data_IF_591752298859
#
_entry.id   IF_591752298859
#
_cell.length_a   1.000
_cell.length_b   1.000
_cell.length_c   1.000
_cell.angle_alpha   90.00
_cell.angle_beta   90.00
_cell.angle_gamma   90.00
#
_symmetry.space_group_name_H-M   'P 1'
#
loop_
_entity.id
_entity.type
_entity.pdbx_description
1 polymer ?
#
# COMPACT_ATOMS: atom_id res chain seq x y z
N UNK A 1 -3.09 -9.00 27.15
CA UNK A 1 -2.33 -9.46 25.55
C UNK A 1 -2.57 -8.09 25.60
N UNK A 2 -1.40 -7.36 24.91
CA UNK A 2 -1.25 -6.21 24.10
C UNK A 2 -1.33 -6.14 23.08
N UNK A 3 -2.09 -5.47 22.41
CA UNK A 3 -2.02 -5.24 20.81
C UNK A 3 -1.67 -3.96 19.96
N UNK A 4 -0.99 -4.28 18.86
CA UNK A 4 -0.15 -3.26 18.19
C UNK A 4 -0.43 -2.89 17.58
N UNK A 5 -0.93 -1.73 16.97
CA UNK A 5 -1.29 -1.13 15.59
C UNK A 5 0.17 -0.77 14.47
N UNK A 6 0.44 -1.27 13.43
CA UNK A 6 1.61 -1.34 13.01
C UNK A 6 1.28 -0.06 11.15
N UNK A 7 1.20 1.53 11.53
CA UNK A 7 0.73 1.80 10.44
C UNK A 7 2.30 2.98 10.34
N UNK A 8 3.03 2.24 9.52
CA UNK A 8 3.95 2.85 8.79
C UNK A 8 3.77 3.38 7.34
N UNK A 9 4.48 4.25 7.03
CA UNK A 9 4.47 5.07 5.76
C UNK A 9 5.72 4.13 5.51
N UNK A 10 5.84 4.69 3.72
CA UNK A 10 7.00 3.45 3.19
C UNK A 10 8.94 4.52 3.51
N UNK A 11 9.99 3.54 3.38
CA UNK A 11 11.46 4.40 3.25
C UNK A 11 11.30 4.23 2.07
N UNK A 12 11.26 5.86 1.47
CA UNK A 12 11.29 5.91 0.10
C UNK A 12 12.37 5.06 -0.32
N UNK A 13 12.48 4.86 -1.73
CA UNK A 13 13.95 4.28 -2.13
C UNK A 13 14.42 3.08 -1.42
N UNK A 14 13.88 2.59 -0.70
CA UNK A 14 14.17 1.22 0.32
C UNK A 14 13.17 0.10 0.43
N UNK A 15 12.41 0.38 1.36
CA UNK A 15 11.45 -0.39 1.61
C UNK A 15 9.76 -0.01 1.47
N UNK A 16 8.35 -0.65 0.77
CA UNK A 16 7.11 -0.63 0.63
C UNK A 16 6.91 -0.19 2.17
N UNK A 17 5.46 -0.03 2.34
CA UNK A 17 5.21 0.63 3.70
C UNK A 17 4.34 -0.55 4.54
N UNK A 18 4.00 -1.41 3.37
CA UNK A 18 3.67 -3.18 3.87
C UNK A 18 4.96 -4.06 4.32
N UNK A 19 6.13 -3.72 3.34
CA UNK A 19 7.31 -3.99 4.14
C UNK A 19 8.07 -3.96 5.29
N UNK A 20 7.79 -2.14 5.53
CA UNK A 20 8.02 -1.90 6.86
C UNK A 20 7.33 -2.49 7.85
N UNK A 21 5.62 -2.63 7.74
CA UNK A 21 4.98 -3.29 8.25
C UNK A 21 5.11 -4.49 9.41
N UNK A 22 5.48 -5.53 7.99
CA UNK A 22 6.14 -7.00 7.99
C UNK A 22 7.16 -7.09 9.03
N UNK A 23 8.38 -6.10 8.70
CA UNK A 23 9.55 -6.28 9.32
C UNK A 23 9.60 -5.61 11.06
N UNK A 24 9.16 -4.97 11.22
CA UNK A 24 8.58 -4.31 12.64
C UNK A 24 7.76 -5.49 13.18
N UNK A 25 6.46 -5.90 12.66
CA UNK A 25 5.70 -6.93 13.39
C UNK A 25 6.31 -8.23 13.54
N UNK A 26 7.36 -8.73 12.67
CA UNK A 26 8.61 -10.10 12.44
C UNK A 26 9.43 -9.59 13.92
N UNK A 27 10.07 -8.21 14.10
CA UNK A 27 10.98 -7.82 15.16
C UNK A 27 9.94 -7.67 16.75
N UNK A 28 8.98 -7.28 16.35
CA UNK A 28 8.29 -7.08 17.83
C UNK A 28 8.14 -8.79 18.69
N UNK A 29 6.92 -9.94 17.28
CA UNK A 29 7.12 -11.29 17.69
C UNK A 29 8.18 -11.97 18.12
N UNK A 30 9.44 -11.55 17.72
CA UNK A 30 10.12 -12.19 18.22
C UNK A 30 11.52 -11.78 19.39
N UNK A 31 10.75 -10.05 20.08
CA UNK A 31 11.26 -10.06 20.96
C UNK A 31 9.92 -10.29 22.39
N UNK A 32 9.04 -10.14 21.76
CA UNK A 32 7.88 -11.33 22.90
C UNK A 32 6.66 -11.23 21.97
N UNK A 33 6.71 -12.62 22.17
CA UNK A 33 5.78 -13.77 21.46
C UNK A 33 4.05 -13.48 21.86
N UNK A 34 4.04 -12.75 22.84
CA UNK A 34 2.38 -12.37 23.41
C UNK A 34 1.69 -10.97 22.61
N UNK A 35 2.82 -10.79 22.00
CA UNK A 35 2.30 -9.65 21.67
C UNK A 35 0.96 -9.89 20.56
N UNK A 36 0.07 -8.90 19.76
CA UNK A 36 -0.72 -9.09 18.90
C UNK A 36 -0.84 -7.76 17.87
N UNK A 37 0.24 -7.90 16.89
CA UNK A 37 0.43 -7.23 16.20
C UNK A 37 -0.36 -6.93 14.27
N UNK A 38 -0.76 -5.70 14.09
CA UNK A 38 -2.13 -5.59 13.00
C UNK A 38 -1.69 -4.47 12.24
N UNK A 39 -0.66 -5.06 10.71
CA UNK A 39 -0.25 -4.10 10.06
C UNK A 39 -1.70 -3.37 9.00
N UNK A 40 -1.51 -2.52 8.98
CA UNK A 40 -2.30 -1.19 8.54
C UNK A 40 -1.20 -0.36 7.78
N UNK A 41 -0.66 -0.68 6.35
CA UNK A 41 0.35 0.76 6.29
C UNK A 41 -0.44 1.90 5.44
N UNK A 42 -0.05 3.19 5.99
CA UNK A 42 -0.69 4.35 5.10
C UNK A 42 0.43 5.02 3.97
N UNK A 43 -0.08 5.87 3.69
CA UNK A 43 0.61 6.71 2.61
C UNK A 43 0.17 8.33 2.61
N UNK A 44 0.64 9.35 1.75
CA UNK A 44 0.47 10.35 1.99
C UNK A 44 -0.35 11.55 0.55
N UNK A 45 -0.65 10.17 0.06
CA UNK A 45 -1.23 10.66 -1.40
C UNK A 45 -0.28 10.30 -2.44
N UNK A 46 0.58 10.27 -2.23
CA UNK A 46 2.10 10.08 -3.85
C UNK A 46 1.93 8.10 -3.72
N UNK A 47 2.83 7.99 -4.87
CA UNK A 47 3.36 6.36 -4.45
C UNK A 47 3.22 5.45 -3.82
N UNK A 48 2.09 4.03 -4.08
CA UNK A 48 2.24 3.05 -3.03
C UNK A 48 0.73 3.45 -2.52
N UNK A 49 0.10 4.20 -2.57
CA UNK A 49 -1.53 4.88 -2.10
C UNK A 49 -2.21 3.95 -2.18
N UNK A 50 -2.51 3.60 -3.61
CA UNK A 50 -3.36 2.28 -4.00
C UNK A 50 -2.56 1.25 -3.10
N UNK A 51 -1.86 0.44 -3.04
CA UNK A 51 -1.40 -0.09 -2.09
C UNK A 51 -2.26 -0.40 -0.27
N UNK A 52 -1.76 0.63 -0.05
CA UNK A 52 -2.09 1.25 1.16
C UNK A 52 -4.00 1.30 1.51
N UNK A 53 -4.91 1.72 0.67
CA UNK A 53 -5.66 1.24 0.08
C UNK A 53 -6.51 -0.39 -0.27
N UNK A 54 -5.64 -1.08 -0.52
CA UNK A 54 -6.16 -2.31 -1.07
C UNK A 54 -5.62 -2.68 0.55
N UNK A 55 -4.44 -2.84 1.05
CA UNK A 55 -4.12 -3.01 2.47
C UNK A 55 -5.09 -2.80 3.65
N UNK A 56 -5.76 -1.87 3.24
CA UNK A 56 -7.27 -1.26 4.34
C UNK A 56 -8.69 -2.15 3.70
N UNK A 57 -8.16 -3.07 2.93
CA UNK A 57 -9.47 -4.00 2.39
C UNK A 57 -9.96 -3.49 1.38
N UNK A 58 -9.47 -2.45 0.35
CA UNK A 58 -10.23 -2.06 -1.07
C UNK A 58 -10.21 -2.70 -2.27
N UNK A 59 -10.81 -3.08 -2.60
CA UNK A 59 -10.72 -4.00 -4.24
C UNK A 59 -9.78 -3.43 -4.98
N UNK A 60 -8.48 -4.17 -5.48
CA UNK A 60 -7.81 -3.99 -6.73
C UNK A 60 -8.38 -4.05 -7.55
N UNK A 61 -8.57 -3.21 -8.51
CA UNK A 61 -9.35 -3.14 -9.90
C UNK A 61 -7.97 -2.96 -10.94
N UNK A 62 -7.72 -4.12 -11.84
CA UNK A 62 -6.97 -3.84 -12.90
C UNK A 62 -7.47 -3.20 -14.22
N UNK A 63 -6.53 -2.28 -15.17
CA UNK A 63 -6.98 -2.00 -16.06
C UNK A 63 -5.90 -1.67 -16.71
N UNK A 64 -5.99 -1.42 -18.66
CA UNK A 64 -5.65 -0.97 -19.46
C UNK A 64 -5.50 0.37 -19.75
N UNK A 65 -4.84 1.10 -19.38
CA UNK A 65 -5.30 2.90 -20.48
C UNK A 65 -3.90 3.38 -21.27
N UNK A 66 -4.42 4.29 -22.10
CA UNK A 66 -3.51 5.07 -22.84
C UNK A 66 -2.04 5.55 -21.45
N UNK A 67 -1.22 4.92 -22.04
CA UNK A 67 0.31 6.17 -21.44
C UNK A 67 0.64 7.38 -22.49
N UNK A 68 1.52 7.81 -21.93
CA UNK A 68 2.12 9.38 -21.73
C UNK A 68 2.69 9.63 -23.58
N UNK A 69 2.80 8.46 -24.09
CA UNK A 69 2.92 8.09 -25.60
C UNK A 69 2.29 7.67 -26.36
N UNK A 70 0.83 7.32 -25.77
CA UNK A 70 -0.51 6.79 -26.28
C UNK A 70 -0.74 5.18 -26.23
N UNK A 71 0.58 5.07 -26.14
CA UNK A 71 0.77 3.55 -26.02
C UNK A 71 -0.20 2.54 -24.82
N UNK A 72 -0.24 1.54 -24.79
CA UNK A 72 -0.64 0.80 -23.72
C UNK A 72 -0.31 0.20 -22.90
N UNK A 73 -0.66 0.77 -21.24
CA UNK A 73 -0.02 0.50 -19.80
C UNK A 73 -1.45 -0.20 -19.06
N UNK A 74 -0.72 -1.15 -18.68
CA UNK A 74 -1.03 -1.89 -17.81
C UNK A 74 -1.15 -1.16 -15.67
N UNK A 75 -2.11 -0.90 -15.49
CA UNK A 75 -2.31 -0.53 -14.56
C UNK A 75 -3.66 -0.99 -13.29
N UNK A 76 -3.18 -0.18 -12.25
CA UNK A 76 -4.34 -0.57 -11.07
C UNK A 76 -5.48 0.75 -10.26
N UNK A 77 -6.21 0.65 -10.04
CA UNK A 77 -6.71 1.74 -8.79
C UNK A 77 -7.23 0.58 -7.90
N UNK A 78 -7.23 1.12 -6.96
CA UNK A 78 -8.23 0.23 -5.53
C UNK A 78 -9.81 1.24 -5.58
N UNK A 79 -10.58 0.50 -5.22
CA UNK A 79 -12.00 0.87 -4.91
C UNK A 79 -12.74 0.06 -3.95
N UNK A 80 -13.57 1.34 -3.41
CA UNK A 80 -14.39 1.01 -3.10
C UNK A 80 -16.12 1.60 -2.79
N UNK A 81 -16.91 0.38 -3.44
CA UNK A 81 -18.26 1.28 -3.88
C UNK A 81 -18.34 2.33 -4.78
N UNK A 82 -18.98 3.43 -4.62
CA UNK A 82 -18.56 4.39 -5.66
C UNK A 82 -17.00 5.15 -5.33
N UNK A 83 -16.22 5.20 -4.98
CA UNK A 83 -14.96 6.11 -4.40
C UNK A 83 -13.89 5.05 -5.02
N UNK A 84 -13.05 5.66 -5.83
CA UNK A 84 -11.81 5.02 -6.29
C UNK A 84 -10.83 5.76 -5.57
N UNK A 85 -9.48 5.34 -5.90
CA UNK A 85 -8.31 5.96 -5.04
C UNK A 85 -7.05 5.60 -6.74
N UNK A 86 -6.63 6.54 -7.29
CA UNK A 86 -6.14 6.27 -8.33
C UNK A 86 -4.94 6.72 -8.26
N UNK A 87 -3.85 6.54 -7.96
CA UNK A 87 -1.97 6.50 -8.75
C UNK A 87 -1.99 7.52 -9.77
N UNK A 88 -2.13 8.56 -10.25
CA UNK A 88 -1.92 8.85 -11.85
C UNK A 88 -0.28 8.56 -12.28
N UNK A 89 0.67 8.40 -11.28
CA UNK A 89 1.78 7.62 -11.95
C UNK A 89 2.43 6.63 -12.39
N UNK A 90 1.09 5.78 -12.07
CA UNK A 90 1.05 4.66 -12.72
C UNK A 90 0.45 4.51 -13.58
N UNK A 91 0.21 5.38 -14.51
CA UNK A 91 -0.22 5.60 -15.60
C UNK A 91 0.79 6.12 -16.44
N UNK A 92 1.03 7.58 -16.19
CA UNK A 92 1.45 8.52 -16.87
C UNK A 92 2.91 9.12 -15.98
N UNK A 93 3.66 8.26 -14.94
CA UNK A 93 4.54 8.68 -14.62
C UNK A 93 5.86 8.69 -15.71
N UNK A 94 7.08 9.62 -15.04
CA UNK A 94 8.20 9.69 -15.15
C UNK A 94 9.14 8.38 -15.59
#
# INVERSE_FOLDING_TARGET
MTRILLAPDKFKGSLSAAGVARALAEGLVAGDASLETVCLPVADGGDGTVDAAVAAGWDRIAVTCSGPTGEPVETSYARRGDTAVVELASAVGL
#
